data_IF_499193800367
#
_entry.id   IF_499193800367
#
_cell.length_a   1.000
_cell.length_b   1.000
_cell.length_c   1.000
_cell.angle_alpha   90.00
_cell.angle_beta   90.00
_cell.angle_gamma   90.00
#
_symmetry.space_group_name_H-M   'P 1'
#
loop_
_entity.id
_entity.type
_entity.pdbx_description
1 polymer ?
#
# COMPACT_ATOMS: atom_id res chain seq x y z
N UNK A 1 -21.69 6.01 0.47
CA UNK A 1 -20.72 6.98 0.63
C UNK A 1 -19.25 6.15 1.39
N UNK A 2 -19.46 5.09 1.37
CA UNK A 2 -18.53 3.98 1.64
C UNK A 2 -17.80 2.75 0.87
N UNK A 3 -18.00 2.89 -0.40
CA UNK A 3 -17.84 1.73 -1.57
C UNK A 3 -16.34 1.48 -1.06
N UNK A 4 -16.41 -0.03 -0.96
CA UNK A 4 -14.58 -1.07 -0.96
C UNK A 4 -14.08 -0.31 0.03
N UNK A 5 -14.20 0.06 0.98
CA UNK A 5 -13.89 0.47 2.49
C UNK A 5 -14.11 -0.52 3.49
N UNK A 6 -12.59 -1.08 3.58
CA UNK A 6 -12.49 -1.88 4.59
C UNK A 6 -12.61 -1.51 6.28
N UNK A 7 -13.24 -2.84 7.13
CA UNK A 7 -12.42 -2.21 8.77
C UNK A 7 -11.66 -1.32 9.26
N UNK A 8 -10.12 -1.56 8.60
CA UNK A 8 -9.12 -1.03 9.22
C UNK A 8 -8.62 -0.12 8.52
N UNK A 9 -9.15 0.59 7.34
CA UNK A 9 -9.14 1.85 6.88
C UNK A 9 -10.11 2.68 7.81
N UNK A 10 -11.05 2.54 8.10
CA UNK A 10 -12.04 3.25 9.21
C UNK A 10 -11.16 3.53 10.18
N UNK A 11 -10.61 2.20 10.46
CA UNK A 11 -10.10 2.27 12.09
C UNK A 11 -8.75 3.24 12.12
N UNK A 12 -7.99 2.98 10.80
CA UNK A 12 -6.90 3.94 10.64
C UNK A 12 -7.01 5.44 10.34
N UNK A 13 -7.81 6.02 9.93
CA UNK A 13 -9.07 7.07 10.09
C UNK A 13 -9.33 7.95 11.00
N UNK A 14 -9.93 6.88 12.02
CA UNK A 14 -10.34 7.37 13.24
C UNK A 14 -9.07 8.02 14.09
N UNK A 15 -8.05 7.12 14.28
CA UNK A 15 -6.84 7.13 15.23
C UNK A 15 -5.95 8.36 14.40
N UNK A 16 -5.80 8.62 13.13
CA UNK A 16 -4.99 9.63 12.97
C UNK A 16 -6.31 10.92 13.04
N UNK A 17 -7.32 10.76 13.16
CA UNK A 17 -8.54 11.83 13.71
C UNK A 17 -8.31 12.36 15.25
N UNK A 18 -7.34 11.34 16.08
CA UNK A 18 -7.32 11.20 17.14
C UNK A 18 -8.55 10.40 17.79
N UNK A 19 -9.51 9.77 17.33
CA UNK A 19 -10.44 9.27 17.83
C UNK A 19 -9.96 8.01 18.59
N UNK A 20 -9.89 6.93 19.67
CA UNK A 20 -9.73 5.78 19.50
C UNK A 20 -10.83 4.95 19.52
N UNK A 21 -10.72 4.01 18.45
CA UNK A 21 -11.54 3.35 17.89
C UNK A 21 -10.46 1.46 18.36
N UNK A 22 -11.33 0.56 18.64
CA UNK A 22 -10.75 -0.76 18.54
C UNK A 22 -12.16 -1.39 17.48
N UNK A 23 -10.91 -2.30 16.61
CA UNK A 23 -11.02 -3.26 15.88
C UNK A 23 -12.01 -4.07 15.95
N UNK A 24 -12.54 -4.29 16.99
CA UNK A 24 -13.53 -4.97 17.47
C UNK A 24 -15.27 -4.74 17.27
N UNK A 25 -15.06 -3.40 17.39
CA UNK A 25 -16.40 -2.71 16.79
C UNK A 25 -17.09 -2.92 15.90
N UNK A 26 -18.42 -2.82 15.63
CA UNK A 26 -18.99 -2.82 14.33
C UNK A 26 -18.98 -2.19 13.16
N UNK A 27 -18.87 -2.35 12.11
CA UNK A 27 -18.34 -1.21 10.88
C UNK A 27 -19.84 -0.05 11.00
N UNK A 28 -21.03 -0.39 11.43
CA UNK A 28 -21.90 0.10 11.49
C UNK A 28 -21.39 1.42 12.70
N UNK A 29 -20.93 0.76 13.68
CA UNK A 29 -20.69 1.66 14.60
C UNK A 29 -19.70 2.78 14.68
N UNK A 30 -18.37 1.89 13.91
CA UNK A 30 -17.44 2.63 13.55
C UNK A 30 -17.57 4.11 12.41
N UNK A 31 -17.92 3.38 11.21
CA UNK A 31 -19.16 4.87 10.79
C UNK A 31 -19.46 5.82 11.15
N UNK A 32 -20.69 5.52 11.99
CA UNK A 32 -21.58 6.59 12.89
C UNK A 32 -20.07 7.10 13.61
N UNK A 33 -19.59 6.54 14.31
CA UNK A 33 -18.07 7.16 14.84
C UNK A 33 -17.41 8.55 14.30
N UNK A 34 -17.24 8.11 12.85
CA UNK A 34 -16.47 8.46 12.16
C UNK A 34 -17.66 10.30 11.49
N UNK A 35 -18.97 9.52 11.32
CA UNK A 35 -19.61 10.58 10.78
C UNK A 35 -19.96 11.69 12.03
N UNK A 36 -19.90 11.42 13.19
CA UNK A 36 -20.32 11.92 14.32
C UNK A 36 -18.61 12.91 15.04
N UNK A 37 -17.43 12.63 14.60
CA UNK A 37 -16.55 13.01 14.81
C UNK A 37 -16.16 14.31 14.29
N UNK A 38 -15.96 15.68 15.22
CA UNK A 38 -15.53 16.65 15.59
C UNK A 38 -14.77 17.51 14.14
N UNK A 39 -13.81 16.70 13.34
CA UNK A 39 -13.28 17.09 12.04
C UNK A 39 -14.30 16.44 10.64
N UNK A 40 -14.99 15.33 10.97
CA UNK A 40 -16.35 15.93 9.91
C UNK A 40 -17.00 16.13 9.81
N UNK A 41 -17.69 16.90 11.19
CA UNK A 41 -18.46 18.17 11.53
C UNK A 41 -17.76 19.24 10.84
N UNK A 42 -16.60 19.67 11.45
CA UNK A 42 -15.77 20.97 10.63
C UNK A 42 -15.54 20.87 9.17
N UNK A 43 -15.16 19.78 8.86
CA UNK A 43 -14.60 19.20 7.53
C UNK A 43 -14.51 18.32 6.79
N UNK A 44 -16.17 17.78 6.34
CA UNK A 44 -16.71 16.86 5.80
C UNK A 44 -15.81 16.65 4.53
N UNK A 45 -15.59 17.56 3.87
CA UNK A 45 -14.53 17.10 2.67
C UNK A 45 -13.43 16.53 2.50
N UNK A 46 -12.72 17.28 3.74
CA UNK A 46 -11.09 16.55 3.70
C UNK A 46 -11.29 15.49 4.71
N UNK A 47 -11.84 14.70 5.29
CA UNK A 47 -12.28 13.31 5.89
C UNK A 47 -12.80 12.82 5.12
N UNK A 48 -13.51 12.89 3.89
CA UNK A 48 -13.57 11.89 2.40
C UNK A 48 -12.59 11.50 1.44
N UNK A 49 -11.83 13.01 1.56
CA UNK A 49 -10.11 13.08 0.38
C UNK A 49 -9.51 11.94 1.33
N UNK A 50 -9.29 12.32 3.04
CA UNK A 50 -8.42 11.65 3.32
C UNK A 50 -8.83 10.38 3.30
N UNK A 51 -10.35 9.68 3.41
CA UNK A 51 -10.15 8.05 3.42
C UNK A 51 -10.34 7.74 1.99
N UNK A 52 -10.19 8.78 0.80
CA UNK A 52 -10.04 8.13 -0.54
C UNK A 52 -8.84 8.03 -0.97
N UNK A 53 -7.91 8.64 -0.33
CA UNK A 53 -6.41 8.61 -0.43
C UNK A 53 -6.20 7.39 0.51
N UNK A 54 -6.79 7.26 1.71
CA UNK A 54 -6.39 6.25 2.30
C UNK A 54 -6.77 4.79 1.94
N UNK A 55 -7.53 4.54 0.87
CA UNK A 55 -7.66 3.01 0.19
C UNK A 55 -7.47 3.10 -1.00
N UNK A 56 -6.76 4.69 -1.70
CA UNK A 56 -6.08 4.72 -2.91
C UNK A 56 -4.94 3.88 -2.42
N UNK A 57 -3.96 4.36 -1.62
CA UNK A 57 -2.68 4.04 -1.02
C UNK A 57 -2.96 2.84 -1.29
N UNK A 58 -3.80 2.16 0.04
CA UNK A 58 -4.08 0.54 -0.18
C UNK A 58 -3.79 0.20 -1.41
N UNK A 59 -4.80 0.24 -2.06
CA UNK A 59 -4.21 -0.49 -3.62
C UNK A 59 -2.71 -0.12 -4.31
N UNK A 60 -2.70 0.96 -4.22
CA UNK A 60 -0.88 1.16 -4.69
C UNK A 60 0.04 0.64 -4.43
N UNK A 61 0.03 0.05 -3.33
CA UNK A 61 0.88 -0.01 -2.17
C UNK A 61 1.22 -2.34 -2.32
N UNK A 62 -0.46 -2.56 -3.10
CA UNK A 62 -0.77 -3.78 -3.47
C UNK A 62 0.19 -3.45 -4.93
N UNK A 63 0.13 -2.98 -5.57
CA UNK A 63 0.39 -2.53 -7.06
C UNK A 63 1.96 -2.80 -7.28
N UNK A 64 2.67 -1.55 -6.12
CA UNK A 64 3.68 -1.77 -5.95
C UNK A 64 5.04 -2.91 -5.49
N UNK A 65 4.13 -3.91 -4.63
CA UNK A 65 4.76 -5.26 -4.64
C UNK A 65 5.04 -5.96 -5.65
N UNK A 66 4.07 -5.74 -6.31
CA UNK A 66 4.38 -6.38 -8.04
C UNK A 66 5.56 -6.08 -9.11
N UNK A 67 5.80 -4.61 -8.55
CA UNK A 67 6.73 -3.81 -9.61
C UNK A 67 8.02 -4.43 -9.14
N UNK A 68 8.29 -4.35 -7.82
CA UNK A 68 9.66 -4.85 -7.10
C UNK A 68 10.26 -6.29 -7.20
N UNK A 69 9.48 -6.73 -7.39
CA UNK A 69 9.77 -8.54 -7.82
C UNK A 69 10.39 -8.90 -9.43
N UNK A 70 9.29 -7.83 -10.22
CA UNK A 70 9.98 -7.50 -11.48
C UNK A 70 11.39 -6.77 -12.09
N UNK A 71 11.88 -6.00 -10.74
CA UNK A 71 12.90 -5.17 -10.61
C UNK A 71 13.81 -5.90 -10.55
N UNK A 72 13.56 -6.89 -8.96
CA UNK A 72 14.74 -7.55 -8.94
C UNK A 72 15.40 -8.69 -9.57
N UNK A 73 14.02 -9.78 -9.98
CA UNK A 73 13.77 -10.47 -10.83
C UNK A 73 14.93 -10.17 -12.15
N UNK A 74 14.79 -9.22 -12.51
CA UNK A 74 15.61 -8.62 -14.09
C UNK A 74 17.71 -8.47 -13.99
N UNK A 75 17.84 -8.42 -12.99
CA UNK A 75 18.97 -8.03 -12.13
C UNK A 75 19.94 -9.43 -12.27
N UNK A 76 19.16 -10.53 -12.31
CA UNK A 76 20.42 -12.03 -11.82
C UNK A 76 20.40 -12.88 -13.11
N UNK A 77 20.08 -12.37 -14.80
CA UNK A 77 20.00 -13.08 -15.87
C UNK A 77 21.05 -12.33 -16.53
N UNK A 78 22.41 -11.91 -16.39
CA UNK A 78 23.29 -10.69 -17.15
C UNK A 78 24.44 -11.52 -16.18
N UNK A 79 24.44 -12.41 -15.39
CA UNK A 79 25.85 -12.74 -14.87
C UNK A 79 26.79 -14.13 -14.86
N UNK A 80 25.80 -14.82 -15.20
CA UNK A 80 25.99 -16.02 -16.32
C UNK A 80 26.76 -15.81 -17.59
N UNK A 81 28.27 -16.37 -17.36
CA UNK A 81 29.35 -15.98 -18.22
C UNK A 81 28.85 -16.64 -19.52
N UNK A 82 29.90 -16.62 -20.87
CA UNK A 82 31.30 -17.19 -21.24
C UNK A 82 32.07 -17.09 -20.92
N UNK A 83 32.91 -17.68 -20.18
CA UNK A 83 34.32 -18.21 -19.96
C UNK A 83 34.36 -18.68 -21.06
N UNK A 84 35.45 -18.88 -21.94
CA UNK A 84 35.56 -20.32 -22.62
C UNK A 84 36.13 -19.70 -24.22
N UNK A 85 37.36 -19.36 -24.87
CA UNK A 85 39.34 -20.20 -24.50
C UNK A 85 39.61 -19.35 -25.73
N UNK A 86 40.19 -18.74 -25.22
CA UNK A 86 41.38 -18.29 -26.35
C UNK A 86 42.82 -18.42 -26.10
N UNK A 87 43.31 -19.03 -24.84
CA UNK A 87 44.74 -20.02 -24.67
C UNK A 87 44.85 -21.04 -25.58
N UNK A 88 45.49 -21.13 -26.92
CA UNK A 88 46.22 -21.96 -27.21
C UNK A 88 47.55 -21.66 -27.81
N UNK A 89 48.66 -21.43 -27.48
CA UNK A 89 49.74 -21.41 -27.21
C UNK A 89 50.49 -22.72 -28.30
N UNK A 90 51.13 -22.00 -29.00
CA UNK A 90 52.34 -22.79 -29.45
C UNK A 90 52.54 -24.05 -31.02
N UNK A 91 53.40 -23.48 -31.53
CA UNK A 91 54.79 -24.52 -32.15
C UNK A 91 54.41 -25.24 -33.00
N UNK A 92 55.15 -25.20 -34.21
CA UNK A 92 55.16 -26.18 -35.34
C UNK A 92 55.95 -25.10 -36.39
#
# INVERSE_FOLDING_TARGET
MFKNVKKEDIVKVLTELGETVNINLKMGVMKQKLLTSKEYLEDAQFVKDFMISTVENRKKEEESHKQEEKILGRRNTNRRTPHRTRARIGIG
#
